data_IF_527110194152
#
_entry.id   IF_527110194152
#
_cell.length_a   1.000
_cell.length_b   1.000
_cell.length_c   1.000
_cell.angle_alpha   90.00
_cell.angle_beta   90.00
_cell.angle_gamma   90.00
#
_symmetry.space_group_name_H-M   'P 1'
#
loop_
_entity.id
_entity.type
_entity.pdbx_description
1 polymer ?
#
# COMPACT_ATOMS: atom_id res chain seq x y z
N UNK A 1 15.58 -13.99 6.39
CA UNK A 1 15.33 -13.65 4.72
C UNK A 1 14.44 -13.25 4.25
N UNK A 2 13.17 -13.77 4.70
CA UNK A 2 11.98 -13.09 4.05
C UNK A 2 12.08 -11.54 4.04
N UNK A 3 11.86 -10.57 4.76
CA UNK A 3 12.16 -9.19 5.21
C UNK A 3 13.39 -8.78 3.86
N UNK A 4 14.07 -9.55 3.89
CA UNK A 4 14.73 -9.11 2.65
C UNK A 4 13.92 -9.15 0.77
N UNK A 5 13.39 -10.25 1.11
CA UNK A 5 12.52 -10.58 -0.12
C UNK A 5 11.06 -9.28 0.02
N UNK A 6 10.47 -9.56 0.93
CA UNK A 6 9.49 -8.36 0.93
C UNK A 6 10.10 -7.10 0.63
N UNK A 7 11.08 -6.31 1.58
CA UNK A 7 11.87 -5.00 1.04
C UNK A 7 11.87 -4.74 -0.37
N UNK A 8 12.33 -5.99 -1.20
CA UNK A 8 12.80 -6.25 -2.53
C UNK A 8 11.34 -5.49 -3.47
N UNK A 9 10.27 -6.24 -2.64
CA UNK A 9 8.83 -6.14 -2.87
C UNK A 9 8.34 -4.72 -3.15
N UNK A 10 9.00 -4.03 -1.64
CA UNK A 10 8.11 -2.61 -1.57
C UNK A 10 8.71 -1.98 -2.01
N UNK A 11 10.11 -2.20 -2.47
CA UNK A 11 11.21 -0.58 -3.31
C UNK A 11 10.71 -0.38 -4.60
N UNK A 12 10.19 -1.85 -5.36
CA UNK A 12 10.30 -1.94 -6.74
C UNK A 12 9.04 -2.45 -7.54
N UNK A 13 8.15 -2.72 -6.34
CA UNK A 13 6.85 -3.41 -6.77
C UNK A 13 6.11 -2.20 -7.81
N UNK A 14 6.54 -0.52 -7.85
CA UNK A 14 5.87 0.38 -8.09
C UNK A 14 6.55 0.99 -9.52
N UNK A 15 7.71 0.07 -10.04
CA UNK A 15 8.18 0.75 -11.42
C UNK A 15 7.35 0.72 -12.21
N UNK A 16 6.88 -0.50 -12.49
CA UNK A 16 5.48 -0.62 -13.86
C UNK A 16 4.51 0.31 -13.62
N UNK A 17 4.53 0.92 -12.95
CA UNK A 17 3.56 1.85 -12.69
C UNK A 17 3.81 3.18 -13.30
N UNK A 18 4.74 3.43 -12.86
CA UNK A 18 5.31 4.89 -13.59
C UNK A 18 5.83 4.78 -14.75
N UNK A 19 5.85 3.53 -15.92
CA UNK A 19 6.08 3.80 -17.13
C UNK A 19 4.40 3.97 -17.57
N UNK A 20 3.46 4.43 -17.27
CA UNK A 20 2.50 5.09 -17.83
C UNK A 20 1.68 6.52 -17.60
N UNK A 21 2.62 7.41 -17.00
CA UNK A 21 3.00 8.69 -16.97
C UNK A 21 3.80 9.52 -18.00
N UNK A 22 4.52 8.86 -18.07
CA UNK A 22 5.49 9.54 -19.74
C UNK A 22 5.12 9.60 -20.54
N UNK A 23 4.81 10.69 -21.07
CA UNK A 23 3.98 10.49 -22.97
C UNK A 23 5.16 9.68 -23.77
N UNK A 24 4.56 9.09 -24.57
CA UNK A 24 5.56 8.13 -25.47
C UNK A 24 6.35 9.23 -26.03
N UNK A 25 7.83 9.60 -25.82
CA UNK A 25 8.66 10.02 -26.61
C UNK A 25 8.89 9.37 -27.74
N UNK A 26 8.32 9.49 -28.91
CA UNK A 26 7.88 8.88 -30.22
C UNK A 26 9.03 7.95 -30.92
N UNK A 27 8.74 7.15 -31.42
CA UNK A 27 9.52 6.22 -32.64
C UNK A 27 10.72 5.69 -32.84
N UNK A 28 11.65 4.95 -33.31
CA UNK A 28 11.27 3.59 -33.97
C UNK A 28 11.76 2.79 -33.24
N UNK A 29 11.61 1.03 -33.25
CA UNK A 29 11.87 0.20 -34.13
C UNK A 29 11.75 -1.24 -33.65
N UNK A 30 11.30 -2.04 -34.61
CA UNK A 30 10.74 -3.89 -34.71
C UNK A 30 11.73 -4.52 -33.87
N UNK A 31 11.25 -4.61 -32.24
CA UNK A 31 11.56 -6.08 -31.88
C UNK A 31 10.77 -6.80 -30.68
N UNK A 32 10.12 -8.05 -31.90
CA UNK A 32 9.19 -8.64 -31.50
C UNK A 32 9.79 -9.31 -30.41
N UNK A 33 9.31 -9.05 -29.09
CA UNK A 33 9.55 -10.01 -27.87
C UNK A 33 8.22 -8.99 -27.03
N UNK A 34 7.33 -10.49 -26.50
CA UNK A 34 6.61 -11.18 -25.71
C UNK A 34 5.35 -10.04 -24.85
N UNK A 35 4.58 -9.04 -25.81
CA UNK A 35 3.62 -8.49 -25.08
C UNK A 35 2.66 -9.74 -24.51
N UNK A 36 2.78 -9.55 -22.62
CA UNK A 36 1.98 -9.70 -22.18
C UNK A 36 1.06 -8.42 -21.72
N UNK A 37 0.44 -8.54 -22.77
CA UNK A 37 -0.85 -7.29 -22.86
C UNK A 37 -0.86 -7.39 -20.97
N UNK A 38 -0.66 -6.44 -20.66
CA UNK A 38 -1.15 -5.75 -19.63
C UNK A 38 -2.28 -5.45 -19.83
N UNK A 39 -3.74 -5.80 -19.63
CA UNK A 39 -4.77 -5.92 -20.18
C UNK A 39 -5.54 -4.90 -19.31
N UNK A 40 -5.84 -3.32 -19.82
CA UNK A 40 -6.40 -2.60 -19.02
C UNK A 40 -7.80 -2.99 -18.89
N UNK A 41 -8.11 -3.21 -17.43
CA UNK A 41 -9.84 -3.82 -16.84
C UNK A 41 -9.69 -2.88 -16.15
N UNK A 42 -10.43 -1.67 -16.53
CA UNK A 42 -11.72 -0.44 -15.90
C UNK A 42 -12.29 -1.70 -15.51
N UNK A 43 -12.08 -2.08 -14.02
CA UNK A 43 -12.98 -3.42 -13.34
C UNK A 43 -12.41 -4.23 -12.50
N UNK A 44 -12.04 -3.84 -12.20
CA UNK A 44 -10.92 -4.57 -10.44
C UNK A 44 -10.74 -6.67 -10.91
N UNK A 45 -9.60 -6.42 -11.59
CA UNK A 45 -8.39 -8.28 -11.31
C UNK A 45 -7.51 -7.53 -10.01
N UNK A 46 -8.02 -8.11 -9.15
CA UNK A 46 -6.56 -8.32 -8.07
C UNK A 46 -5.37 -8.92 -8.82
N UNK A 47 -4.56 -7.59 -8.83
CA UNK A 47 -3.05 -8.15 -9.24
C UNK A 47 -2.03 -8.32 -8.31
N UNK A 48 -1.10 -9.17 -8.55
CA UNK A 48 -0.14 -9.57 -7.84
C UNK A 48 -0.06 -8.90 -6.68
N UNK A 49 0.42 -7.65 -7.20
CA UNK A 49 0.33 -6.06 -6.24
C UNK A 49 -0.51 -5.65 -5.31
N UNK A 50 -1.80 -6.13 -5.72
CA UNK A 50 -2.92 -5.87 -4.59
C UNK A 50 -2.92 -7.07 -3.50
N UNK A 51 -2.76 -8.33 -3.95
CA UNK A 51 -2.82 -9.29 -3.09
C UNK A 51 -1.42 -9.51 -2.62
N UNK A 52 -0.13 -8.99 -2.59
CA UNK A 52 0.84 -8.23 -1.93
C UNK A 52 0.61 -7.39 -0.86
N UNK A 53 0.07 -6.62 -1.47
CA UNK A 53 -0.28 -5.50 -0.38
C UNK A 53 -1.22 -5.92 0.92
N UNK A 54 -2.60 -6.61 0.44
CA UNK A 54 -2.97 -7.10 1.43
C UNK A 54 -2.96 -8.33 2.29
N UNK A 55 -1.81 -8.94 1.64
CA UNK A 55 -1.52 -9.55 2.52
C UNK A 55 -0.06 -9.08 3.22
N UNK A 56 0.79 -8.36 3.13
CA UNK A 56 1.06 -6.97 3.95
C UNK A 56 0.24 -6.92 5.58
N UNK A 57 -0.59 -6.28 4.69
CA UNK A 57 -1.79 -5.61 5.66
C UNK A 57 -2.31 -6.09 6.52
N UNK A 58 -2.75 -7.45 6.02
CA UNK A 58 -2.88 -8.59 7.19
C UNK A 58 -1.95 -9.07 8.18
N UNK A 59 -0.59 -8.88 8.16
CA UNK A 59 0.53 -8.86 9.04
C UNK A 59 0.47 -7.78 9.84
N UNK A 60 -0.09 -6.63 10.24
CA UNK A 60 0.27 -5.91 10.79
C UNK A 60 -0.76 -6.01 11.95
N UNK A 61 -1.63 -7.07 12.37
CA UNK A 61 -2.27 -7.79 12.99
C UNK A 61 -2.02 -9.23 13.67
N UNK A 62 -0.63 -9.26 13.70
CA UNK A 62 -0.35 -10.81 13.54
C UNK A 62 -0.38 -10.84 15.24
N UNK A 63 -0.94 -12.05 15.82
CA UNK A 63 -0.59 -12.39 16.98
C UNK A 63 0.19 -13.58 17.50
N UNK A 64 0.78 -14.07 16.37
CA UNK A 64 1.95 -15.09 16.72
C UNK A 64 2.46 -15.04 17.73
N UNK A 65 3.57 -15.54 18.19
CA UNK A 65 4.59 -15.49 19.35
C UNK A 65 5.86 -14.61 18.68
N UNK A 66 5.86 -14.54 17.81
CA UNK A 66 7.23 -13.35 17.03
C UNK A 66 6.11 -12.19 16.23
N UNK A 67 5.01 -12.06 16.76
CA UNK A 67 3.78 -11.17 16.37
C UNK A 67 4.41 -9.64 16.11
N UNK A 68 5.44 -9.62 17.32
CA UNK A 68 5.20 -7.81 17.99
C UNK A 68 6.38 -7.69 16.68
N UNK A 69 7.46 -8.41 16.29
CA UNK A 69 8.67 -8.44 15.24
C UNK A 69 8.02 -8.18 14.01
N UNK A 70 7.16 -8.77 13.49
CA UNK A 70 6.40 -9.07 11.88
C UNK A 70 5.83 -7.71 12.31
N UNK A 71 4.83 -7.38 13.17
CA UNK A 71 4.09 -6.04 13.15
C UNK A 71 5.46 -4.72 12.83
N UNK A 72 6.37 -4.82 13.85
CA UNK A 72 7.35 -3.99 13.59
C UNK A 72 7.89 -3.76 12.30
N UNK A 73 8.28 -4.55 11.63
CA UNK A 73 9.12 -4.98 10.31
C UNK A 73 7.71 -4.57 9.24
N UNK A 74 6.60 -5.28 9.32
CA UNK A 74 6.02 -4.62 8.13
C UNK A 74 5.70 -3.22 8.25
N UNK A 75 5.18 -2.50 9.11
CA UNK A 75 5.08 -1.25 9.84
C UNK A 75 6.38 -0.39 8.97
N UNK A 76 7.85 -0.86 9.02
CA UNK A 76 8.98 0.16 8.85
C UNK A 76 8.73 -0.77 6.69
N UNK A 77 8.40 -1.58 7.05
CA UNK A 77 8.92 -1.84 5.11
C UNK A 77 8.22 -1.02 4.33
N UNK A 78 6.66 -0.47 5.08
CA UNK A 78 5.31 -0.06 4.09
C UNK A 78 5.48 1.86 4.77
N UNK A 79 6.00 1.82 6.03
CA UNK A 79 6.08 3.59 6.03
C UNK A 79 7.49 4.15 5.81
N UNK A 80 8.50 2.90 5.32
CA UNK A 80 10.12 3.59 4.91
C UNK A 80 10.66 3.11 3.70
N UNK A 81 10.31 1.76 3.10
CA UNK A 81 10.77 1.55 1.90
C UNK A 81 9.88 1.29 1.28
N UNK A 82 8.32 1.34 0.84
CA UNK A 82 7.47 1.23 0.04
C UNK A 82 7.40 2.51 -1.02
N UNK A 83 7.91 1.73 -1.97
CA UNK A 83 7.73 2.41 -3.59
C UNK A 83 6.30 3.91 -3.50
N UNK A 84 7.02 5.28 -3.71
CA UNK A 84 5.99 6.48 -3.86
C UNK A 84 4.55 6.26 -4.37
N UNK A 85 5.08 5.19 -5.64
CA UNK A 85 4.01 5.23 -7.26
C UNK A 85 3.08 3.95 -6.37
N UNK A 86 3.27 3.31 -4.82
CA UNK A 86 2.41 2.72 -4.45
C UNK A 86 1.59 3.13 -3.35
N UNK A 87 1.61 4.69 -2.80
CA UNK A 87 0.85 4.82 -1.56
C UNK A 87 -0.58 5.11 -1.98
N UNK A 88 -1.45 5.86 -3.29
CA UNK A 88 -2.38 5.67 -3.81
C UNK A 88 -3.17 4.41 -3.68
N UNK A 89 -2.48 3.24 -3.81
CA UNK A 89 -3.56 1.83 -3.67
C UNK A 89 -3.17 1.16 -1.91
N UNK A 90 -1.89 1.60 -1.56
CA UNK A 90 -1.86 1.67 -0.15
C UNK A 90 -2.91 1.80 0.50
N UNK A 91 -2.90 3.78 0.03
CA UNK A 91 -3.63 4.12 1.13
C UNK A 91 -5.54 3.65 0.65
N UNK A 92 -6.05 3.46 -0.52
CA UNK A 92 -7.11 2.88 -0.87
C UNK A 92 -7.63 1.61 0.49
N UNK A 93 -6.27 0.76 0.38
CA UNK A 93 -6.54 -0.62 1.08
C UNK A 93 -6.98 -0.43 2.34
N UNK A 94 -5.76 0.35 2.99
CA UNK A 94 -6.21 1.24 4.41
C UNK A 94 -7.37 1.28 4.75
N UNK A 95 -7.92 2.45 3.72
CA UNK A 95 -9.18 3.42 3.76
C UNK A 95 -10.44 2.08 4.34
N UNK A 96 -10.40 1.69 3.19
CA UNK A 96 -11.35 -0.20 2.56
C UNK A 96 -11.24 -0.83 3.93
N UNK A 97 -9.94 -1.07 4.46
CA UNK A 97 -9.92 -1.62 6.01
C UNK A 97 -10.51 -1.31 7.08
N UNK A 98 -10.44 0.50 7.49
CA UNK A 98 -10.93 0.80 8.24
C UNK A 98 -12.58 1.33 8.11
N UNK A 99 -12.69 1.30 6.85
CA UNK A 99 -14.23 1.56 6.93
C UNK A 99 -15.05 0.24 7.35
N UNK A 100 -14.38 -1.07 6.89
CA UNK A 100 -14.95 -2.07 7.39
C UNK A 100 -15.65 -2.28 8.92
N UNK A 101 -15.20 -1.73 9.55
CA UNK A 101 -14.92 -1.91 11.03
C UNK A 101 -16.36 -0.88 11.54
N UNK A 102 -16.64 -0.17 10.79
CA UNK A 102 -17.76 0.97 10.71
C UNK A 102 -19.44 0.52 10.06
N UNK A 103 -18.94 -0.36 9.02
CA UNK A 103 -19.73 -1.56 8.55
C UNK A 103 -21.05 -2.16 9.06
N UNK A 104 -20.69 -2.25 9.90
CA UNK A 104 -21.80 -3.01 10.75
C UNK A 104 -22.63 -2.24 11.27
N UNK A 105 -24.23 -2.85 10.92
CA UNK A 105 -24.94 -2.27 11.17
C UNK A 105 -25.40 -2.44 13.17
N UNK A 106 -24.66 -1.28 14.03
CA UNK A 106 -24.59 -1.60 15.52
C UNK A 106 -23.17 -0.42 16.00
N UNK A 107 -23.13 -0.84 17.07
CA UNK A 107 -22.20 -0.20 17.81
C UNK A 107 -21.11 -0.44 17.00
N UNK A 108 -19.64 0.06 16.85
CA UNK A 108 -18.68 -0.25 16.04
C UNK A 108 -18.09 -1.25 17.23
N UNK A 109 -17.50 -2.46 16.44
CA UNK A 109 -17.21 -3.52 17.36
C UNK A 109 -15.32 -3.35 17.62
N UNK A 110 -15.55 -2.86 19.03
CA UNK A 110 -14.35 -2.09 20.14
C UNK A 110 -13.31 -4.02 20.60
N UNK A 111 -12.69 -4.53 19.36
CA UNK A 111 -12.00 -5.41 19.68
C UNK A 111 -10.27 -5.42 19.42
N UNK A 112 -9.55 -5.89 19.77
CA UNK A 112 -7.78 -5.37 20.35
C UNK A 112 -7.51 -6.01 18.92
N UNK A 113 -7.21 -6.54 18.04
CA UNK A 113 -7.52 -6.80 16.88
C UNK A 113 -7.52 -5.49 15.77
N UNK A 114 -8.64 -5.19 15.54
CA UNK A 114 -9.18 -3.68 14.95
C UNK A 114 -8.10 -2.20 16.06
N UNK A 115 -8.17 -2.11 17.02
CA UNK A 115 -7.08 -1.35 17.52
C UNK A 115 -5.93 -1.05 17.21
N UNK A 116 -5.24 -2.41 17.16
CA UNK A 116 -3.98 -3.12 16.80
C UNK A 116 -3.45 -2.17 15.56
N UNK A 117 -4.90 -3.12 14.28
CA UNK A 117 -4.52 -2.19 13.15
C UNK A 117 -4.55 -0.89 12.86
N UNK A 118 -5.12 -0.36 13.60
CA UNK A 118 -6.05 1.05 13.52
C UNK A 118 -4.13 1.76 14.46
N UNK A 119 -3.57 1.46 14.84
CA UNK A 119 -2.69 1.87 15.47
C UNK A 119 -1.26 1.86 14.72
N UNK A 120 -1.58 0.23 13.88
CA UNK A 120 -0.42 0.59 12.88
C UNK A 120 -0.72 1.24 12.00
N UNK A 121 -1.52 1.54 11.38
CA UNK A 121 -1.78 2.55 10.69
C UNK A 121 -1.46 3.90 10.69
N UNK A 122 -2.06 4.54 12.05
CA UNK A 122 -1.53 5.96 12.30
C UNK A 122 0.15 5.98 12.54
N UNK A 123 0.26 4.78 12.70
CA UNK A 123 2.60 4.96 12.48
C UNK A 123 2.79 4.71 11.51
N UNK A 124 2.90 4.16 10.20
CA UNK A 124 2.72 4.06 9.00
C UNK A 124 2.58 5.69 8.29
N UNK A 125 1.33 5.89 8.37
CA UNK A 125 0.55 7.44 8.16
C UNK A 125 1.53 8.42 8.32
N UNK A 126 2.03 8.44 9.95
CA UNK A 126 2.85 9.13 10.10
C UNK A 126 4.74 9.04 9.31
N UNK A 127 4.77 7.94 9.32
CA UNK A 127 6.02 7.57 8.87
C UNK A 127 6.25 8.11 7.24
N UNK A 128 5.22 7.84 6.82
CA UNK A 128 5.06 8.28 5.13
C UNK A 128 5.11 9.83 5.31
N UNK A 129 4.48 10.98 6.27
CA UNK A 129 4.12 12.19 5.86
C UNK A 129 5.46 13.02 6.28
N UNK A 130 6.13 12.27 7.60
CA UNK A 130 7.03 12.87 7.78
C UNK A 130 8.50 12.38 6.99
N UNK A 131 8.69 11.17 5.78
CA UNK A 131 9.53 11.05 5.00
C UNK A 131 9.65 12.16 4.10
N UNK A 132 10.44 12.57 3.85
CA UNK A 132 10.79 13.48 2.73
C UNK A 132 11.67 13.46 1.41
N UNK A 133 11.11 11.87 1.37
CA UNK A 133 11.78 11.44 -0.44
C UNK A 133 11.41 12.30 -1.12
N UNK A 134 12.16 13.15 -1.95
CA UNK A 134 12.01 13.56 -3.67
C UNK A 134 10.60 13.12 -3.96
N UNK A 135 9.91 13.81 -4.87
CA UNK A 135 8.71 13.15 -5.36
C UNK A 135 7.35 12.27 -4.52
N UNK A 136 8.06 12.20 -3.25
CA UNK A 136 6.68 11.22 -2.33
C UNK A 136 5.32 12.52 -2.10
N UNK A 137 5.32 14.04 -2.43
CA UNK A 137 4.64 14.55 -1.77
C UNK A 137 3.71 14.49 -3.14
N UNK A 138 3.95 14.76 -4.11
CA UNK A 138 2.97 14.60 -5.41
C UNK A 138 2.27 13.18 -5.58
N UNK A 139 2.88 11.83 -5.25
CA UNK A 139 2.33 10.70 -4.94
C UNK A 139 1.18 10.89 -3.95
N UNK A 140 1.45 11.75 -2.90
CA UNK A 140 0.74 11.80 -1.68
C UNK A 140 -0.81 12.44 -1.64
N UNK A 141 0.05 13.92 -2.56
CA UNK A 141 -0.93 14.21 -3.23
C UNK A 141 -2.36 13.76 -4.15
N UNK A 142 -2.14 13.17 -4.79
CA UNK A 142 -2.71 11.72 -5.83
C UNK A 142 -3.36 11.04 -4.59
N UNK A 143 -3.15 10.57 -3.55
CA UNK A 143 -4.10 10.22 -2.56
C UNK A 143 -4.84 11.11 -1.85
N UNK A 144 -6.25 10.76 -2.04
CA UNK A 144 -7.22 11.00 -1.10
C UNK A 144 -6.84 10.94 0.57
N UNK A 145 -6.23 11.72 0.86
CA UNK A 145 -5.50 11.75 2.02
C UNK A 145 -6.48 12.09 3.30
N UNK A 146 -7.32 13.04 3.19
CA UNK A 146 -8.04 14.01 3.71
C UNK A 146 -9.42 13.14 4.38
N UNK A 147 -9.96 12.46 3.56
CA UNK A 147 -10.79 11.18 3.80
C UNK A 147 -10.42 10.58 5.31
N UNK A 148 -8.80 9.90 4.97
CA UNK A 148 -8.38 8.62 5.89
C UNK A 148 -7.86 9.27 7.15
N UNK A 149 -7.19 10.47 7.41
CA UNK A 149 -7.30 11.42 8.39
C UNK A 149 -8.56 11.33 9.14
N UNK A 150 -9.85 12.14 8.53
CA UNK A 150 -11.05 12.30 9.31
C UNK A 150 -11.59 10.96 9.95
N UNK A 151 -11.19 10.41 9.09
CA UNK A 151 -11.77 8.83 9.85
C UNK A 151 -11.01 7.90 11.16
N UNK A 152 -9.63 8.94 11.19
CA UNK A 152 -8.82 8.46 12.22
C UNK A 152 -8.14 9.11 13.38
N UNK A 153 -9.18 10.24 13.40
CA UNK A 153 -9.24 11.63 14.84
C UNK A 153 -10.64 11.27 15.26
#
# INVERSE_FOLDING_TARGET
EWINMTGFLCALGGVCLQQRNTPPMGTLNDRKGSMVSMASCEGNPETPLSRFLDRLLSLMVCNHEKGHQIRTNVKDLVGLELCPALYPMLFNKLKNSISRFFDAQGPVPINETNTQFVEQTIAIMKNLLDNHTEGSSEHLGQASIETMMLNLV
#
